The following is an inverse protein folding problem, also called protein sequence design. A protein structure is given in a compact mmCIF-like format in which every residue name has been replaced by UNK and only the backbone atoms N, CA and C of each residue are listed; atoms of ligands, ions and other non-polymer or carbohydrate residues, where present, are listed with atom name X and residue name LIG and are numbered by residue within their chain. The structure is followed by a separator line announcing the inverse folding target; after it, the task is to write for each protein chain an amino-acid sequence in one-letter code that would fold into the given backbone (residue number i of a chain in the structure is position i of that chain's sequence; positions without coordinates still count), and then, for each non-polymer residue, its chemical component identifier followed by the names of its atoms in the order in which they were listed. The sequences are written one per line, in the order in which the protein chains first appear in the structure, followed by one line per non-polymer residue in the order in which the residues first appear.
data_IF_618431670857
#
_entry.id   IF_618431670857
#
_cell.length_a   1.000
_cell.length_b   1.000
_cell.length_c   1.000
_cell.angle_alpha   90.00
_cell.angle_beta   90.00
_cell.angle_gamma   90.00
#
_symmetry.space_group_name_H-M   'P 1'
#
loop_
_entity.id
_entity.type
_entity.pdbx_description
1 polymer ?
#
# COMPACT_ATOMS: atom_id res chain seq x y z
N UNK A 1 17.28 6.21 8.35
CA UNK A 1 16.17 6.59 8.82
C UNK A 1 15.80 8.01 8.13
N UNK A 2 16.60 8.32 6.84
CA UNK A 2 16.43 9.37 5.86
C UNK A 2 15.51 8.85 4.90
N UNK A 3 15.28 7.84 4.36
CA UNK A 3 14.78 7.01 3.23
C UNK A 3 12.92 7.13 3.81
N UNK A 4 12.71 7.08 4.72
CA UNK A 4 11.19 6.80 5.46
C UNK A 4 10.32 8.58 5.39
N UNK A 5 11.45 9.64 5.72
CA UNK A 5 11.30 11.02 5.90
C UNK A 5 10.80 11.43 4.20
N UNK A 6 11.68 11.16 2.94
CA UNK A 6 10.84 11.80 2.19
C UNK A 6 10.23 10.98 1.48
N UNK A 7 9.74 9.69 1.79
CA UNK A 7 8.70 8.89 1.11
C UNK A 7 7.29 9.88 1.49
N UNK A 8 7.23 9.71 3.14
CA UNK A 8 6.46 10.57 3.95
C UNK A 8 5.68 11.97 3.15
N UNK A 9 6.89 13.01 2.47
CA UNK A 9 7.03 13.82 2.39
C UNK A 9 6.88 13.84 0.58
N UNK A 10 6.44 12.99 -0.07
CA UNK A 10 6.11 13.12 -1.37
C UNK A 10 5.14 12.39 -1.57
N UNK A 11 4.65 11.47 -0.45
CA UNK A 11 2.93 11.23 0.03
C UNK A 11 2.03 12.21 0.64
N UNK A 12 2.42 13.57 1.40
CA UNK A 12 1.56 14.30 1.50
C UNK A 12 1.94 15.49 0.55
N UNK A 13 2.73 15.63 -0.72
CA UNK A 13 2.27 16.27 -1.62
C UNK A 13 1.84 15.40 -2.72
N UNK A 14 1.49 14.72 -3.18
CA UNK A 14 0.87 13.67 -4.46
C UNK A 14 -0.86 14.01 -3.30
N UNK A 15 -1.06 13.49 -1.98
CA UNK A 15 -2.13 14.08 -1.90
C UNK A 15 -2.79 15.41 -2.05
N UNK A 16 -1.81 16.35 -1.69
CA UNK A 16 -2.31 17.79 -1.79
C UNK A 16 -2.52 18.02 -3.35
N UNK A 17 -1.92 17.07 -4.32
CA UNK A 17 -2.07 17.70 -5.98
C UNK A 17 -3.27 17.03 -6.32
N UNK A 18 -3.49 15.75 -5.92
CA UNK A 18 -4.74 14.94 -6.14
C UNK A 18 -6.05 15.76 -5.58
N UNK A 19 -5.74 15.94 -4.53
CA UNK A 19 -6.96 17.08 -3.56
C UNK A 19 -7.12 18.67 -4.89
N UNK A 20 -6.01 19.25 -4.77
CA UNK A 20 -6.16 20.39 -5.75
C UNK A 20 -6.93 20.08 -7.27
N UNK A 21 -6.88 18.60 -8.18
CA UNK A 21 -7.09 18.60 -9.08
C UNK A 21 -9.13 17.98 -8.96
N UNK A 22 -8.71 17.56 -7.45
CA UNK A 22 -10.50 16.59 -7.44
C UNK A 22 -11.04 17.96 -7.33
N UNK A 23 -10.47 18.70 -6.54
CA UNK A 23 -11.37 20.55 -5.69
C UNK A 23 -11.78 21.03 -7.48
N UNK A 24 -10.65 21.08 -8.01
CA UNK A 24 -10.76 21.96 -9.58
C UNK A 24 -11.84 21.33 -10.68
N UNK A 25 -11.85 19.92 -10.59
CA UNK A 25 -12.62 19.16 -11.58
C UNK A 25 -14.32 19.66 -11.18
N UNK A 26 -14.40 19.38 -9.55
CA UNK A 26 -15.65 19.42 -9.05
C UNK A 26 -16.13 21.37 -9.32
N UNK A 27 -15.47 22.45 -9.42
CA UNK A 27 -15.90 23.44 -9.32
C UNK A 27 -16.26 23.71 -10.76
N UNK A 28 -15.31 22.47 -11.69
CA UNK A 28 -15.57 23.10 -13.14
C UNK A 28 -16.99 22.41 -13.45
N UNK A 29 -17.21 21.16 -13.16
CA UNK A 29 -18.41 20.19 -12.89
C UNK A 29 -19.83 20.97 -12.57
N UNK A 30 -19.74 21.47 -10.93
CA UNK A 30 -20.88 21.69 -10.49
C UNK A 30 -21.05 23.24 -9.64
N UNK A 31 -19.94 23.65 -10.59
CA UNK A 31 -19.71 25.35 -9.78
C UNK A 31 -19.19 25.21 -8.55
N UNK A 32 -18.36 26.83 -8.16
CA UNK A 32 -18.15 27.09 -7.04
C UNK A 32 -19.03 26.82 -5.72
N UNK A 33 -19.76 27.20 -5.86
CA UNK A 33 -20.98 27.14 -4.75
C UNK A 33 -20.85 25.73 -4.24
N UNK A 34 -21.30 24.71 -5.07
CA UNK A 34 -21.10 23.53 -4.67
C UNK A 34 -19.88 23.19 -3.67
N UNK A 35 -18.13 23.36 -3.92
CA UNK A 35 -16.73 23.15 -3.42
C UNK A 35 -17.18 24.40 -1.96
N UNK A 36 -17.87 25.00 -2.00
CA UNK A 36 -17.93 25.69 -1.20
C UNK A 36 -18.85 25.25 0.33
N UNK A 37 -19.90 24.56 -0.57
CA UNK A 37 -20.84 23.86 0.77
C UNK A 37 -19.72 22.11 1.20
N UNK A 38 -19.02 21.45 0.34
CA UNK A 38 -18.15 20.56 0.46
C UNK A 38 -17.38 20.89 1.48
N UNK A 39 -16.45 22.14 1.45
CA UNK A 39 -15.51 22.76 2.19
C UNK A 39 -15.84 23.05 3.49
N UNK A 40 -17.59 22.97 3.69
CA UNK A 40 -18.13 24.05 4.65
C UNK A 40 -18.32 22.09 5.98
N UNK A 41 -18.72 21.10 5.00
CA UNK A 41 -19.52 20.27 5.67
C UNK A 41 -17.59 19.23 5.59
N UNK A 42 -16.77 19.51 5.13
CA UNK A 42 -15.14 18.60 5.47
C UNK A 42 -14.98 19.56 6.86
N UNK A 43 -14.99 21.21 6.77
CA UNK A 43 -14.26 21.66 8.16
C UNK A 43 -14.63 21.33 9.44
N UNK A 44 -16.65 20.81 8.97
CA UNK A 44 -17.37 20.47 10.92
C UNK A 44 -16.84 19.21 10.72
N UNK A 45 -16.19 17.91 9.87
CA UNK A 45 -15.57 16.82 10.43
C UNK A 45 -14.20 16.90 11.19
N UNK A 46 -14.35 16.95 12.19
CA UNK A 46 -12.84 16.66 12.52
C UNK A 46 -12.33 15.83 12.38
N UNK A 47 -10.87 16.04 12.28
CA UNK A 47 -9.65 14.79 11.63
C UNK A 47 -9.35 13.60 12.57
N UNK A 48 -9.84 13.60 13.35
CA UNK A 48 -9.73 12.75 14.91
C UNK A 48 -10.72 11.78 15.05
N UNK A 49 -11.79 11.84 15.06
CA UNK A 49 -12.98 11.47 14.74
C UNK A 49 -13.35 11.23 16.26
N UNK A 50 -12.88 11.88 17.30
CA UNK A 50 -13.45 12.83 18.70
C UNK A 50 -14.35 13.66 18.05
N UNK A 51 -15.54 13.21 18.07
CA UNK A 51 -16.64 14.25 17.91
C UNK A 51 -17.05 14.52 19.62
N UNK A 52 -16.37 15.27 20.39
CA UNK A 52 -16.82 15.92 21.45
C UNK A 52 -17.26 17.06 20.45
N UNK A 53 -19.54 16.71 20.66
CA UNK A 53 -20.07 17.62 20.50
C UNK A 53 -19.94 18.91 19.50
N UNK A 54 -19.85 18.73 18.18
CA UNK A 54 -19.96 19.32 17.34
C UNK A 54 -20.80 18.97 16.05
N UNK A 55 -21.86 19.70 15.61
CA UNK A 55 -23.02 21.08 16.47
C UNK A 55 -24.16 21.12 15.26
N UNK A 56 -25.05 21.04 15.75
CA UNK A 56 -26.40 20.51 15.41
C UNK A 56 -26.44 21.78 13.99
N UNK A 57 -25.34 22.00 13.66
CA UNK A 57 -25.41 23.10 12.07
C UNK A 57 -24.98 22.24 11.16
N UNK A 58 -24.69 21.31 11.15
CA UNK A 58 -24.46 20.02 10.08
C UNK A 58 -24.79 19.33 9.88
N UNK A 59 -25.87 18.89 10.88
CA UNK A 59 -27.18 17.80 10.76
C UNK A 59 -28.01 18.66 10.18
N UNK A 60 -28.16 19.97 10.55
CA UNK A 60 -29.24 20.86 10.54
C UNK A 60 -28.82 21.16 8.30
N UNK A 61 -27.61 21.33 8.23
CA UNK A 61 -27.31 21.67 6.51
C UNK A 61 -27.61 20.28 5.79
N UNK A 62 -27.26 18.86 6.25
CA UNK A 62 -27.81 18.14 5.47
C UNK A 62 -29.00 17.50 5.60
N UNK A 63 -29.78 18.09 6.93
CA UNK A 63 -31.48 17.90 6.41
C UNK A 63 -32.24 18.75 5.69
N UNK A 64 -31.34 19.74 4.86
CA UNK A 64 -31.93 21.37 4.04
C UNK A 64 -31.56 20.49 2.97
N UNK A 65 -30.32 19.68 2.49
CA UNK A 65 -29.79 19.10 1.13
C UNK A 65 -30.88 19.26 0.51
N UNK A 66 -31.24 19.85 -0.94
CA UNK A 66 -31.92 18.49 -2.45
C UNK A 66 -31.47 17.40 -2.28
N UNK A 67 -32.09 16.18 -2.60
CA UNK A 67 -31.34 15.14 -3.35
C UNK A 67 -30.85 15.09 -4.11
N UNK A 68 -30.77 15.94 -5.18
CA UNK A 68 -29.70 15.81 -6.27
C UNK A 68 -28.47 16.20 -5.69
N UNK A 69 -28.40 17.52 -4.61
CA UNK A 69 -27.06 17.45 -4.16
C UNK A 69 -26.53 16.96 -3.25
N UNK A 70 -27.08 16.05 -2.68
CA UNK A 70 -26.79 15.16 -1.45
C UNK A 70 -26.03 14.22 -1.70
N UNK A 71 -26.73 13.42 -3.50
CA UNK A 71 -26.32 12.86 -3.70
C UNK A 71 -24.92 13.05 -4.81
N UNK A 72 -24.89 14.30 -5.32
CA UNK A 72 -23.66 14.95 -5.86
C UNK A 72 -22.19 14.70 -4.24
N UNK A 73 -22.75 15.61 -3.34
CA UNK A 73 -21.82 15.41 -2.18
C UNK A 73 -21.34 14.08 -1.55
N UNK A 74 -22.35 13.34 -1.66
CA UNK A 74 -21.64 11.54 -1.10
C UNK A 74 -20.84 10.94 -2.28
N UNK A 75 -21.12 11.55 -4.13
CA UNK A 75 -20.58 10.60 -4.61
C UNK A 75 -19.00 11.77 -4.90
N UNK A 76 -19.05 12.64 -4.59
CA UNK A 76 -17.75 13.62 -4.62
C UNK A 76 -16.68 12.84 -2.95
N UNK A 77 -17.54 12.99 -2.34
CA UNK A 77 -16.56 12.17 -1.08
C UNK A 77 -16.57 11.04 -1.30
N UNK A 78 -16.85 10.13 -1.58
CA UNK A 78 -16.65 8.56 -2.39
C UNK A 78 -15.40 8.84 -2.94
N UNK A 79 -16.03 9.71 -4.19
CA UNK A 79 -14.40 9.96 -4.82
C UNK A 79 -13.30 10.46 -4.20
N UNK A 80 -13.60 11.56 -3.46
CA UNK A 80 -11.89 11.81 -2.70
C UNK A 80 -11.61 10.39 -2.14
N UNK A 81 -12.50 9.79 -1.22
CA UNK A 81 -11.51 8.59 -0.29
C UNK A 81 -11.09 7.33 -1.19
N UNK A 82 -11.39 7.15 -2.17
CA UNK A 82 -11.04 6.23 -3.57
C UNK A 82 -9.55 6.21 -4.22
N UNK A 83 -9.62 8.17 -4.38
CA UNK A 83 -8.49 8.67 -5.07
C UNK A 83 -7.53 8.81 -3.49
N UNK A 84 -7.57 9.34 -2.50
CA UNK A 84 -6.68 9.37 -1.15
C UNK A 84 -6.08 7.56 -0.75
N UNK A 85 -6.94 6.57 -0.88
CA UNK A 85 -6.64 5.14 -0.89
C UNK A 85 -5.56 4.89 -2.24
N UNK A 86 -5.92 5.25 -3.05
CA UNK A 86 -5.05 5.24 -4.26
C UNK A 86 -3.70 5.71 -4.08
N UNK A 87 -3.68 6.85 -3.82
CA UNK A 87 -2.30 7.47 -3.26
C UNK A 87 -1.63 7.14 -2.26
N UNK A 88 -2.06 6.85 -1.30
CA UNK A 88 -1.67 5.68 0.12
C UNK A 88 -1.20 4.64 -0.44
N UNK A 89 -2.12 3.66 -0.85
CA UNK A 89 -1.80 2.17 -1.88
C UNK A 89 -0.60 2.31 -2.24
N UNK A 90 -0.40 3.21 -3.28
CA UNK A 90 0.77 3.44 -3.95
C UNK A 90 2.09 3.95 -3.43
N UNK A 91 2.35 4.76 -2.06
CA UNK A 91 3.32 4.92 -1.73
C UNK A 91 3.20 3.81 -0.80
N UNK A 92 2.56 3.17 -0.18
CA UNK A 92 2.72 2.05 0.79
C UNK A 92 3.59 0.97 -0.34
N UNK A 93 2.89 0.52 -1.04
CA UNK A 93 3.64 -0.21 -2.50
C UNK A 93 5.27 0.35 -2.21
N UNK A 94 5.57 1.23 -2.74
CA UNK A 94 6.52 1.68 -2.75
C UNK A 94 7.78 1.49 -1.79
N UNK A 95 6.94 1.87 -0.19
CA UNK A 95 7.86 1.97 0.87
C UNK A 95 8.28 0.72 0.98
N UNK A 96 7.30 -0.63 0.81
CA UNK A 96 7.18 -1.64 0.82
C UNK A 96 8.17 -2.37 -0.18
N UNK A 97 8.41 -2.02 -1.39
CA UNK A 97 9.57 -2.56 -2.33
C UNK A 97 10.87 -2.22 -1.87
N UNK A 98 10.87 -0.71 -1.70
CA UNK A 98 12.71 -0.06 -1.32
C UNK A 98 12.83 -1.26 0.00
N UNK A 99 12.00 -1.24 0.88
CA UNK A 99 12.42 -2.65 2.01
C UNK A 99 12.59 -3.50 1.48
N UNK A 100 12.31 -4.35 0.75
CA UNK A 100 12.45 -5.71 0.30
C UNK A 100 13.68 -5.45 -0.57
N UNK A 101 14.42 -4.89 -1.29
CA UNK A 101 15.34 -4.40 -2.36
C UNK A 101 16.63 -4.50 -1.30
N UNK A 102 16.27 -3.19 -0.17
CA UNK A 102 17.26 -3.23 0.35
C UNK A 102 17.72 -4.48 1.33
N UNK A 103 16.63 -4.98 1.82
CA UNK A 103 16.77 -6.39 2.70
C UNK A 103 17.52 -7.50 1.62
N UNK A 104 16.96 -7.60 0.24
CA UNK A 104 17.65 -8.41 -0.46
C UNK A 104 19.27 -7.82 -0.52
N UNK A 105 19.70 -6.86 -0.77
CA UNK A 105 20.63 -6.38 -0.90
C UNK A 105 21.81 -6.56 0.25
N UNK A 106 21.25 -6.31 1.62
CA UNK A 106 22.05 -6.87 3.12
C UNK A 106 21.80 -8.51 3.04
N UNK A 107 21.19 -9.40 2.87
CA UNK A 107 21.40 -11.01 3.13
C UNK A 107 22.87 -11.42 1.71
N UNK A 108 22.46 -10.72 -0.02
CA UNK A 108 23.87 -10.72 -0.47
C UNK A 108 25.23 -10.56 -0.17
N UNK A 109 25.22 -9.21 1.07
CA UNK A 109 26.27 -8.62 1.17
C UNK A 109 27.02 -8.93 2.39
N UNK A 110 26.11 -10.27 3.22
CA UNK A 110 26.10 -10.60 4.20
C UNK A 110 27.18 -11.47 4.79
N UNK A 111 28.07 -11.77 3.49
CA UNK A 111 29.07 -12.99 3.82
C UNK A 111 29.97 -12.61 4.50
N UNK A 112 29.82 -11.38 5.12
CA UNK A 112 31.71 -11.46 6.15
C UNK A 112 30.71 -10.91 7.46
N UNK A 113 29.63 -10.40 7.97
CA UNK A 113 29.52 -9.79 9.21
C UNK A 113 28.10 -10.42 10.11
N UNK A 114 28.44 -11.68 10.28
CA UNK A 114 27.12 -12.46 10.91
C UNK A 114 28.07 -12.37 12.15
N UNK A 115 29.05 -13.17 12.45
CA UNK A 115 29.74 -13.30 13.39
C UNK A 115 29.60 -12.56 14.97
N UNK A 116 29.21 -11.03 14.93
CA UNK A 116 29.17 -10.43 15.89
C UNK A 116 28.20 -9.88 16.97
N UNK A 117 26.67 -10.68 16.85
CA UNK A 117 25.11 -9.60 16.67
C UNK A 117 24.57 -10.13 17.80
N UNK A 118 24.76 -11.52 18.48
CA UNK A 118 23.93 -12.25 19.44
C UNK A 118 24.57 -13.33 20.61
N UNK A 119 24.91 -12.60 21.24
CA UNK A 119 24.21 -13.25 22.51
C UNK A 119 23.48 -13.58 23.37
N UNK A 120 22.75 -14.80 22.92
CA UNK A 120 21.40 -15.23 23.49
C UNK A 120 21.81 -15.07 24.85
N UNK A 121 21.41 -14.30 25.76
CA UNK A 121 21.30 -14.14 26.84
C UNK A 121 21.72 -12.58 27.70
N UNK A 122 20.70 -12.21 27.91
CA UNK A 122 20.55 -11.09 28.91
C UNK A 122 18.99 -10.50 29.59
N UNK A 123 18.16 -11.60 30.08
CA UNK A 123 17.54 -10.58 31.25
C UNK A 123 18.18 -9.64 31.53
N UNK A 124 17.48 -8.74 31.86
CA UNK A 124 17.95 -6.92 31.99
C UNK A 124 18.66 -7.63 33.55
N UNK A 125 20.00 -6.89 33.50
CA UNK A 125 20.47 -6.98 34.84
C UNK A 125 21.24 -5.79 34.76
N UNK A 126 20.53 -4.95 35.93
CA UNK A 126 20.96 -3.91 36.63
C UNK A 126 21.96 -2.56 35.39
N UNK A 127 20.85 -1.37 34.81
CA UNK A 127 21.17 -0.40 34.70
C UNK A 127 22.23 0.49 35.43
N UNK A 128 23.80 1.43 34.81
CA UNK A 128 24.17 1.97 35.41
C UNK A 128 24.25 2.98 35.20
N UNK A 129 23.82 4.31 36.27
CA UNK A 129 23.49 5.03 36.28
C UNK A 129 23.62 6.42 35.50
N UNK A 130 24.75 6.09 34.90
CA UNK A 130 26.00 7.39 34.12
C UNK A 130 25.89 7.65 32.51
N UNK A 131 25.17 6.74 31.71
CA UNK A 131 25.29 7.33 30.40
C UNK A 131 24.10 8.09 30.08
N UNK A 132 24.45 9.20 29.36
CA UNK A 132 23.73 10.42 29.26
C UNK A 132 23.29 10.34 27.39
N UNK A 133 23.01 8.77 26.91
CA UNK A 133 21.83 8.25 26.48
C UNK A 133 20.72 8.13 26.49
N UNK A 134 20.00 9.43 25.95
CA UNK A 134 18.40 9.33 25.90
C UNK A 134 17.56 8.44 26.31
N UNK A 135 16.96 7.75 27.05
CA UNK A 135 16.39 6.17 27.09
C UNK A 135 14.91 6.09 26.11
N UNK A 136 14.86 7.10 26.20
CA UNK A 136 14.30 7.06 24.43
C UNK A 136 14.01 6.75 23.50
N UNK A 137 15.59 7.02 22.86
CA UNK A 137 16.37 6.82 21.42
C UNK A 137 16.73 5.54 21.30
N UNK A 138 16.92 4.58 22.87
CA UNK A 138 17.03 3.13 23.12
C UNK A 138 15.87 2.39 23.14
N UNK A 139 14.85 2.83 23.39
CA UNK A 139 13.78 1.98 23.35
C UNK A 139 13.17 2.12 22.08
N UNK A 140 13.19 3.46 21.52
CA UNK A 140 12.94 3.45 19.96
C UNK A 140 13.73 2.84 19.06
N UNK A 141 14.78 2.48 19.21
CA UNK A 141 15.54 1.70 18.58
C UNK A 141 15.40 0.29 18.57
N UNK A 142 15.42 0.02 19.89
CA UNK A 142 15.01 -1.64 20.18
C UNK A 142 13.54 -1.95 19.51
N UNK A 143 12.42 -1.49 19.48
CA UNK A 143 11.39 -1.32 18.76
C UNK A 143 11.60 -1.55 17.23
N UNK A 144 12.03 -0.57 16.70
CA UNK A 144 12.78 -0.54 15.44
C UNK A 144 13.94 -1.55 14.71
N UNK A 145 14.38 -2.14 15.62
CA UNK A 145 15.25 -3.85 15.46
C UNK A 145 14.66 -4.48 15.26
N UNK A 146 13.71 -4.84 16.32
CA UNK A 146 12.34 -5.71 16.24
C UNK A 146 11.52 -5.94 15.13
N UNK A 147 10.88 -4.60 14.85
CA UNK A 147 10.17 -4.71 13.60
C UNK A 147 10.74 -5.03 12.68
N UNK A 148 12.30 -4.38 11.74
CA UNK A 148 13.05 -4.94 11.24
C UNK A 148 13.10 -6.94 11.10
N UNK A 149 14.10 -7.40 12.23
CA UNK A 149 13.57 -8.60 12.28
C UNK A 149 12.47 -9.26 12.26
N UNK A 150 11.52 -9.25 12.41
CA UNK A 150 9.69 -9.35 12.29
C UNK A 150 9.42 -9.38 10.80
N UNK A 151 10.21 -8.67 10.17
CA UNK A 151 9.82 -8.50 8.46
C UNK A 151 10.87 -9.21 7.20
N UNK A 152 12.20 -9.26 8.32
CA UNK A 152 12.89 -10.11 7.69
C UNK A 152 12.39 -11.14 7.63
N UNK A 153 12.01 -12.18 8.99
CA UNK A 153 11.90 -13.46 8.86
C UNK A 153 10.15 -13.55 8.22
N UNK A 154 10.15 -12.63 7.01
CA UNK A 154 8.36 -12.77 6.73
C UNK A 154 8.60 -13.35 5.04
N UNK A 155 9.98 -13.36 4.50
CA UNK A 155 10.20 -13.39 3.47
C UNK A 155 11.14 -15.11 3.64
N UNK A 156 11.07 -15.42 2.21
CA UNK A 156 11.83 -17.05 2.46
C UNK A 156 13.05 -17.00 2.50
N UNK A 157 13.12 -15.82 1.68
CA UNK A 157 14.90 -15.19 2.09
C UNK A 157 15.36 -15.25 3.29
N UNK A 158 14.59 -14.37 4.49
CA UNK A 158 14.97 -14.33 5.49
C UNK A 158 14.99 -15.70 6.77
N UNK A 159 13.57 -16.41 6.25
CA UNK A 159 13.08 -17.55 7.19
C UNK A 159 13.82 -18.94 6.84
N UNK A 160 14.66 -19.32 6.06
CA UNK A 160 15.53 -20.39 5.54
C UNK A 160 16.98 -19.98 6.60
N UNK A 161 17.58 -19.10 6.32
CA UNK A 161 18.65 -18.78 7.46
C UNK A 161 18.15 -18.56 9.02
N UNK A 162 17.20 -18.21 9.15
CA UNK A 162 16.42 -18.33 10.81
C UNK A 162 16.31 -19.12 10.89
N UNK A 163 16.09 -20.57 10.62
CA UNK A 163 15.52 -21.74 10.58
C UNK A 163 17.16 -22.41 11.01
N UNK A 164 18.15 -22.23 9.98
CA UNK A 164 19.36 -22.77 9.78
C UNK A 164 20.52 -21.85 10.98
N UNK A 165 20.36 -20.96 11.63
CA UNK A 165 20.48 -20.52 13.01
C UNK A 165 19.86 -20.73 13.72
N UNK A 166 18.27 -21.18 14.08
CA UNK A 166 17.90 -21.61 15.15
C UNK A 166 18.27 -23.04 15.27
N UNK A 167 19.46 -24.03 14.71
CA UNK A 167 19.60 -25.13 14.50
C UNK A 167 18.72 -26.23 14.29
N UNK A 168 17.26 -25.80 13.29
CA UNK A 168 16.62 -26.81 13.41
C UNK A 168 17.14 -27.75 12.47
N UNK A 169 16.44 -29.64 13.02
CA UNK A 169 16.92 -30.49 12.21
C UNK A 169 16.48 -30.42 10.49
N UNK A 170 17.02 -30.79 9.48
CA UNK A 170 17.03 -30.77 8.34
C UNK A 170 15.82 -31.76 7.85
N UNK A 171 16.05 -32.61 8.11
CA UNK A 171 14.54 -33.81 8.00
C UNK A 171 13.19 -33.18 8.82
N UNK A 172 13.75 -32.50 9.73
CA UNK A 172 12.00 -31.64 9.91
C UNK A 172 11.71 -31.04 9.46
N UNK A 173 12.24 -30.19 8.72
CA UNK A 173 11.83 -28.92 7.47
C UNK A 173 11.76 -29.60 6.53
N UNK A 174 12.05 -31.30 5.89
CA UNK A 174 11.88 -31.58 4.68
C UNK A 174 10.37 -32.50 5.15
N UNK A 175 10.33 -32.83 6.18
CA UNK A 175 8.79 -33.80 6.62
C UNK A 175 7.69 -32.46 6.74
N UNK A 176 7.94 -31.13 6.89
CA UNK A 176 7.20 -29.77 6.44
C UNK A 176 7.02 -29.54 5.28
N UNK A 177 8.25 -29.64 4.19
CA UNK A 177 7.82 -29.17 2.89
C UNK A 177 7.16 -30.53 2.30
N UNK A 178 6.93 -32.06 3.01
CA UNK A 178 6.65 -32.67 1.94
C UNK A 178 4.93 -33.13 2.32
N UNK A 179 4.78 -31.91 3.65
CA UNK A 179 3.14 -31.90 3.67
C UNK A 179 2.59 -30.27 3.24
N UNK A 180 3.43 -29.55 2.93
CA UNK A 180 2.77 -28.20 3.20
C UNK A 180 1.92 -27.96 1.47
N UNK A 181 0.64 -27.85 2.05
CA UNK A 181 -0.44 -27.64 1.28
C UNK A 181 -1.08 -26.54 1.41
N UNK A 182 -1.43 -25.28 0.41
CA UNK A 182 -2.20 -24.38 0.85
C UNK A 182 -2.27 -24.03 -0.25
N UNK A 183 -4.28 -23.35 0.06
CA UNK A 183 -5.24 -23.95 -0.94
C UNK A 183 -5.58 -22.35 -0.57
N UNK A 184 -6.21 -21.77 -1.54
CA UNK A 184 -6.72 -20.08 -1.80
C UNK A 184 -8.08 -20.77 -2.19
N UNK A 185 -9.47 -20.06 -1.20
CA UNK A 185 -10.67 -20.12 -1.75
C UNK A 185 -10.72 -19.06 -1.74
N UNK A 186 -11.43 -18.53 -2.61
CA UNK A 186 -12.28 -17.35 -3.19
C UNK A 186 -13.56 -17.49 -2.48
N UNK A 187 -13.78 -16.22 -2.11
CA UNK A 187 -14.97 -15.99 -1.31
C UNK A 187 -15.68 -14.62 -2.53
N UNK A 188 -16.72 -14.43 -2.67
CA UNK A 188 -17.44 -13.28 -3.28
C UNK A 188 -17.74 -12.49 -2.14
N UNK A 189 -16.85 -11.11 -2.03
CA UNK A 189 -17.46 -10.14 -1.70
C UNK A 189 -18.36 -9.48 -1.81
N UNK A 190 -19.40 -9.47 -0.50
CA UNK A 190 -20.84 -8.91 -1.27
C UNK A 190 -20.93 -7.74 -1.02
N UNK A 191 -19.48 -6.67 -0.87
CA UNK A 191 -19.37 -5.39 -0.65
C UNK A 191 -18.49 -4.49 -2.29
N UNK A 192 -17.79 -5.31 -2.77
CA UNK A 192 -17.11 -4.85 -3.85
C UNK A 192 -17.77 -4.51 -4.72
N UNK A 193 -18.85 -3.67 -5.02
CA UNK A 193 -19.85 -2.92 -6.14
C UNK A 193 -19.11 -2.36 -6.83
N UNK A 194 -17.74 -2.41 -7.04
CA UNK A 194 -16.67 -1.77 -7.95
C UNK A 194 -16.91 -2.04 -9.22
N UNK A 195 -17.56 -1.76 -10.09
CA UNK A 195 -17.88 -1.95 -11.49
C UNK A 195 -16.54 -2.37 -12.62
N UNK A 196 -16.18 -3.44 -13.42
CA UNK A 196 -14.62 -3.60 -13.21
C UNK A 196 -13.96 -2.38 -14.52
N UNK A 197 -14.90 -1.37 -14.73
CA UNK A 197 -14.75 -0.08 -15.13
C UNK A 197 -13.75 0.88 -14.40
N UNK A 198 -13.96 0.88 -12.80
CA UNK A 198 -13.71 1.57 -11.97
C UNK A 198 -11.94 0.68 -11.79
N UNK A 199 -12.02 -0.05 -11.31
CA UNK A 199 -10.65 -0.72 -11.22
C UNK A 199 -9.89 -0.51 -12.32
N UNK A 200 -10.20 -0.55 -13.69
CA UNK A 200 -8.95 0.10 -14.59
C UNK A 200 -9.12 1.31 -14.66
N UNK A 201 -10.16 2.31 -14.30
CA UNK A 201 -9.72 3.58 -14.34
C UNK A 201 -8.80 3.73 -12.89
N UNK A 202 -8.93 2.75 -11.59
CA UNK A 202 -7.74 3.06 -10.92
C UNK A 202 -6.71 2.65 -10.81
N UNK A 203 -6.38 1.96 -12.12
CA UNK A 203 -4.96 1.18 -12.27
C UNK A 203 -4.27 2.36 -13.37
N UNK A 204 -4.77 3.08 -13.91
CA UNK A 204 -4.70 3.92 -14.69
C UNK A 204 -4.34 5.18 -14.08
N UNK A 205 -4.94 5.84 -13.19
CA UNK A 205 -4.75 6.77 -12.27
C UNK A 205 -3.53 6.68 -11.57
N UNK A 206 -3.11 4.59 -11.03
CA UNK A 206 -1.56 4.44 -10.11
C UNK A 206 -0.43 4.43 -11.62
N UNK A 207 -0.78 4.37 -12.23
CA UNK A 207 -0.48 4.61 -13.57
C UNK A 207 0.59 5.96 -13.79
N UNK A 208 -0.15 6.77 -14.17
CA UNK A 208 0.01 7.98 -14.20
C UNK A 208 1.19 8.40 -12.58
N UNK A 209 0.33 8.56 -11.48
CA UNK A 209 1.22 8.68 -10.70
C UNK A 209 2.44 8.09 -10.63
N UNK A 210 2.66 6.77 -10.68
CA UNK A 210 4.23 6.02 -11.14
C UNK A 210 5.18 6.88 -12.20
N UNK A 211 4.03 7.63 -12.89
CA UNK A 211 5.28 8.28 -14.11
C UNK A 211 5.46 9.54 -14.13
N UNK A 212 4.71 10.47 -12.93
CA UNK A 212 4.67 11.52 -12.34
C UNK A 212 6.00 11.37 -11.16
N UNK A 213 6.09 10.56 -10.26
CA UNK A 213 6.98 10.11 -9.67
C UNK A 213 8.20 10.27 -10.07
N UNK A 214 8.21 9.26 -11.27
CA UNK A 214 9.42 9.36 -11.90
C UNK A 214 10.35 10.73 -12.75
N UNK A 215 9.36 10.69 -13.27
CA UNK A 215 9.64 12.29 -13.42
C UNK A 215 10.51 13.46 -12.58
N UNK A 216 9.60 13.77 -11.40
CA UNK A 216 9.62 14.33 -10.55
C UNK A 216 11.02 14.01 -9.50
N UNK A 217 11.24 12.64 -9.42
CA UNK A 217 12.41 12.09 -8.77
C UNK A 217 13.57 12.14 -9.80
N UNK A 218 13.58 11.82 -10.84
CA UNK A 218 14.47 11.68 -11.94
C UNK A 218 15.00 13.25 -12.52
N UNK A 219 15.48 14.60 -11.61
CA UNK A 219 16.27 15.77 -11.31
C UNK A 219 17.41 15.56 -11.87
N UNK A 220 17.69 15.52 -13.16
CA UNK A 220 18.61 16.50 -13.77
C UNK A 220 18.68 16.99 -14.92
N UNK A 221 19.56 17.67 -15.84
CA UNK A 221 19.63 19.29 -16.16
C UNK A 221 18.57 19.59 -17.21
N UNK A 222 17.74 19.49 -17.55
CA UNK A 222 16.95 20.45 -18.23
C UNK A 222 15.20 20.52 -17.62
N UNK A 223 15.08 21.62 -17.10
CA UNK A 223 14.23 21.96 -16.44
C UNK A 223 12.63 22.37 -17.19
N UNK A 224 13.13 22.73 -18.46
CA UNK A 224 12.30 23.26 -19.38
C UNK A 224 10.90 21.73 -20.00
N UNK A 225 12.12 20.33 -20.48
CA UNK A 225 11.23 19.47 -20.72
C UNK A 225 10.51 18.71 -19.61
N UNK A 226 11.10 18.48 -18.77
CA UNK A 226 10.65 18.04 -17.05
C UNK A 226 9.56 18.81 -16.93
N UNK A 227 9.73 20.20 -17.14
CA UNK A 227 8.09 21.14 -16.93
C UNK A 227 6.57 20.42 -17.85
N UNK A 228 7.15 20.62 -19.01
CA UNK A 228 5.77 19.77 -20.29
C UNK A 228 5.66 18.66 -19.92
N UNK A 229 6.24 17.67 -19.67
CA UNK A 229 5.70 16.45 -19.45
C UNK A 229 5.08 16.17 -18.04
N UNK A 230 5.46 16.75 -17.24
CA UNK A 230 4.53 17.21 -15.96
C UNK A 230 3.35 17.70 -15.52
N UNK A 231 3.23 18.63 -16.64
CA UNK A 231 2.15 18.98 -16.93
C UNK A 231 1.10 18.36 -18.17
N UNK A 232 1.58 17.69 -18.63
CA UNK A 232 1.08 16.71 -20.04
C UNK A 232 0.39 15.49 -18.90
N UNK A 233 0.84 15.17 -17.74
CA UNK A 233 0.83 13.69 -16.48
C UNK A 233 -0.22 14.63 -16.08
N UNK A 234 -0.12 15.91 -15.56
CA UNK A 234 -0.82 16.72 -14.70
C UNK A 234 -2.40 16.42 -14.99
N UNK A 235 -2.75 16.99 -16.37
CA UNK A 235 -3.55 16.96 -17.77
C UNK A 235 -4.16 15.89 -17.50
N UNK A 236 -3.15 14.70 -18.34
CA UNK A 236 -3.96 13.55 -18.16
C UNK A 236 -4.69 12.78 -16.78
N UNK A 237 -3.65 13.01 -15.67
CA UNK A 237 -4.40 12.66 -14.19
C UNK A 237 -5.76 13.33 -14.22
N UNK A 238 -5.74 15.06 -14.16
CA UNK A 238 -7.48 15.99 -14.27
C UNK A 238 -8.27 15.09 -15.21
N UNK A 239 -8.17 14.46 -16.50
CA UNK A 239 -9.03 14.53 -17.55
C UNK A 239 -9.81 12.85 -16.74
N UNK A 240 -8.70 11.87 -16.31
CA UNK A 240 -8.89 10.74 -15.86
C UNK A 240 -10.10 10.43 -14.27
N UNK A 241 -9.56 11.28 -13.78
CA UNK A 241 -10.40 11.88 -12.38
C UNK A 241 -12.29 12.63 -12.90
N UNK A 242 -11.85 13.32 -14.15
CA UNK A 242 -12.65 13.79 -14.58
C UNK A 242 -13.91 12.99 -15.18
N UNK A 243 -13.44 11.74 -16.18
CA UNK A 243 -13.89 10.82 -16.58
C UNK A 243 -14.80 9.79 -15.43
N UNK A 244 -13.50 9.74 -14.24
CA UNK A 244 -14.26 9.01 -13.37
C UNK A 244 -15.60 10.21 -12.41
N UNK A 245 -15.69 11.01 -12.11
CA UNK A 245 -16.64 11.65 -11.81
C UNK A 245 -17.70 11.24 -12.89
N UNK A 246 -17.82 11.58 -13.91
CA UNK A 246 -18.85 11.53 -14.66
C UNK A 246 -19.36 9.94 -14.88
N UNK A 247 -18.43 9.19 -14.37
CA UNK A 247 -18.96 7.91 -14.31
C UNK A 247 -19.83 7.17 -13.11
N UNK A 248 -20.55 6.83 -13.20
CA UNK A 248 -21.57 6.31 -12.21
C UNK A 248 -21.08 5.01 -11.37
N UNK A 249 -20.58 5.28 -10.31
CA UNK A 249 -19.79 3.87 -9.47
C UNK A 249 -20.48 3.19 -8.72
N UNK A 250 -21.85 2.84 -8.63
CA UNK A 250 -22.88 2.44 -8.30
C UNK A 250 -23.42 1.71 -9.27
N UNK A 251 -23.31 -0.03 -8.83
CA UNK A 251 -24.72 -0.41 -9.36
C UNK A 251 -25.73 -0.46 -9.47
N UNK A 252 -26.16 0.30 -10.00
CA UNK A 252 -27.98 0.40 -10.22
C UNK A 252 -28.64 -1.05 -9.80
N UNK A 253 -27.65 -2.15 -9.90
CA UNK A 253 -28.76 -3.66 -9.71
C UNK A 253 -27.27 -4.54 -8.91
N UNK A 254 -27.77 -5.10 -8.16
CA UNK A 254 -26.67 -6.53 -7.25
C UNK A 254 -26.31 -7.28 -8.78
N UNK A 255 -25.04 -7.30 -8.58
CA UNK A 255 -24.36 -8.41 -9.94
C UNK A 255 -24.80 -9.58 -9.41
N UNK A 256 -25.21 -10.03 -10.87
CA UNK A 256 -25.26 -11.62 -10.79
C UNK A 256 -24.31 -12.68 -10.14
N UNK A 257 -24.62 -13.86 -10.36
CA UNK A 257 -23.87 -14.83 -9.46
C UNK A 257 -22.72 -14.62 -10.91
N UNK A 258 -23.12 -15.09 -12.38
CA UNK A 258 -22.00 -14.96 -13.50
C UNK A 258 -20.84 -13.85 -13.16
N UNK A 259 -21.54 -12.59 -12.99
CA UNK A 259 -20.55 -11.75 -12.71
C UNK A 259 -19.18 -11.52 -11.93
N UNK A 260 -19.76 -12.32 -10.33
CA UNK A 260 -18.86 -12.74 -9.76
C UNK A 260 -17.87 -13.64 -10.15
N UNK A 261 -18.39 -14.64 -10.59
CA UNK A 261 -17.43 -16.45 -11.31
C UNK A 261 -16.41 -15.17 -12.08
N UNK A 262 -16.91 -14.39 -13.22
CA UNK A 262 -15.85 -13.56 -13.99
C UNK A 262 -15.16 -12.83 -13.67
N UNK A 263 -15.50 -12.56 -12.21
CA UNK A 263 -14.69 -11.02 -11.45
C UNK A 263 -13.42 -12.28 -10.92
N UNK A 264 -13.82 -13.21 -10.56
CA UNK A 264 -12.81 -14.38 -10.22
C UNK A 264 -11.89 -14.82 -11.00
N UNK A 265 -12.22 -15.28 -11.93
CA UNK A 265 -11.50 -15.52 -13.13
C UNK A 265 -10.94 -14.56 -13.57
N UNK A 266 -11.12 -13.39 -13.88
CA UNK A 266 -10.07 -12.09 -14.24
C UNK A 266 -8.99 -11.99 -13.13
N UNK A 267 -9.44 -12.39 -11.37
CA UNK A 267 -8.34 -12.27 -10.80
C UNK A 267 -7.49 -13.21 -11.04
N UNK A 268 -8.11 -14.51 -10.72
CA UNK A 268 -6.74 -15.75 -11.02
C UNK A 268 -5.72 -15.38 -12.53
N UNK A 269 -6.58 -14.90 -14.08
CA UNK A 269 -5.70 -14.76 -14.72
C UNK A 269 -4.97 -13.23 -14.98
N UNK A 270 -5.44 -12.28 -14.34
CA UNK A 270 -4.70 -11.09 -14.46
C UNK A 270 -3.18 -11.31 -13.18
N UNK A 271 -3.40 -12.22 -12.10
CA UNK A 271 -2.43 -11.80 -11.19
C UNK A 271 -2.01 -13.14 -10.65
N UNK A 272 -2.95 -14.16 -10.35
CA UNK A 272 -1.90 -15.26 -10.00
C UNK A 272 -1.21 -16.24 -11.18
N UNK A 273 -1.79 -16.33 -12.54
CA UNK A 273 -1.57 -17.06 -13.24
C UNK A 273 -0.26 -17.01 -13.27
N UNK A 274 0.71 -15.40 -13.31
CA UNK A 274 2.10 -14.83 -13.66
C UNK A 274 2.64 -15.13 -12.10
N UNK A 275 1.92 -14.54 -10.95
CA UNK A 275 2.77 -14.35 -9.59
C UNK A 275 2.82 -16.07 -8.83
N UNK A 276 2.41 -16.89 -9.20
CA UNK A 276 2.43 -18.42 -8.39
C UNK A 276 3.65 -19.04 -8.97
N UNK A 277 4.01 -19.36 -10.29
CA UNK A 277 5.38 -19.72 -10.40
C UNK A 277 6.30 -18.97 -10.25
N UNK A 278 6.70 -17.22 -9.98
CA UNK A 278 7.62 -17.01 -9.77
C UNK A 278 7.21 -17.27 -8.18
N UNK A 279 6.74 -17.39 -7.06
CA UNK A 279 6.87 -17.16 -5.95
C UNK A 279 7.65 -18.75 -5.91
N UNK A 280 7.41 -19.54 -6.71
CA UNK A 280 7.10 -20.89 -6.78
C UNK A 280 9.34 -20.81 -6.57
N UNK A 281 9.29 -20.24 -8.02
CA UNK A 281 10.96 -19.78 -8.18
C UNK A 281 12.08 -19.46 -7.11
N UNK A 282 11.18 -18.44 -6.36
CA UNK A 282 11.64 -17.68 -5.04
C UNK A 282 11.65 -18.47 -4.11
N UNK A 283 10.91 -19.24 -3.75
CA UNK A 283 10.99 -20.23 -2.95
C UNK A 283 12.08 -21.48 -2.60
N UNK A 284 11.74 -21.67 -4.32
CA UNK A 284 12.92 -22.84 -4.57
C UNK A 284 14.51 -21.81 -4.31
N UNK A 285 14.49 -21.26 -4.87
CA UNK A 285 16.31 -20.20 -4.75
C UNK A 285 16.28 -20.14 -3.70
N UNK A 286 15.41 -19.59 -2.70
CA UNK A 286 16.00 -19.19 -0.96
C UNK A 286 16.20 -20.49 -0.37
N UNK A 287 15.38 -21.73 -0.46
CA UNK A 287 15.85 -22.97 -0.18
C UNK A 287 16.86 -23.54 -0.36
N UNK A 288 17.40 -23.68 -1.26
CA UNK A 288 18.41 -24.10 -2.11
C UNK A 288 19.84 -23.33 -1.77
N UNK A 289 19.65 -21.70 -1.49
CA UNK A 289 20.70 -20.82 -0.96
C UNK A 289 20.95 -21.23 0.37
N UNK A 290 20.16 -22.02 1.14
CA UNK A 290 20.27 -22.27 2.48
C UNK A 290 20.94 -23.59 2.75
N UNK A 291 19.47 -24.59 2.50
CA UNK A 291 19.76 -25.80 2.29
C UNK A 291 19.66 -26.40 0.78
N UNK A 292 21.14 -27.15 0.76
CA UNK A 292 20.88 -27.41 -0.57
C UNK A 292 20.95 -28.91 -1.09
N UNK A 293 21.00 -29.73 -0.05
CA UNK A 293 20.08 -30.79 -0.04
C UNK A 293 18.42 -31.05 0.10
N UNK A 294 17.89 -30.22 0.67
CA UNK A 294 16.60 -30.33 0.90
C UNK A 294 15.54 -30.10 -0.74
N UNK A 295 14.75 -30.86 -0.49
CA UNK A 295 13.85 -30.68 -2.06
C UNK A 295 12.67 -29.96 -1.64
N UNK A 296 12.44 -29.07 -3.00
CA UNK A 296 11.30 -28.04 -2.61
C UNK A 296 9.97 -29.51 -2.64
N UNK A 297 8.85 -28.50 -1.85
CA UNK A 297 7.50 -29.43 -2.10
C UNK A 297 7.18 -29.64 -3.88
N UNK A 298 6.99 -31.02 -3.77
CA UNK A 298 6.46 -31.92 -4.79
C UNK A 298 4.92 -31.29 -5.31
N UNK A 299 4.77 -31.04 -6.38
CA UNK A 299 3.06 -30.56 -6.99
C UNK A 299 2.69 -31.88 -7.44
N UNK A 300 1.41 -32.04 -6.90
CA UNK A 300 0.32 -32.59 -7.65
C UNK A 300 -0.87 -31.32 -7.38
N UNK A 301 -0.90 -30.62 -8.60
CA UNK A 301 -1.78 -29.67 -9.02
C UNK A 301 -3.08 -30.48 -9.82
#
# INVERSE_FOLDING_TARGET
MAGSSTVHLFLKYRLRIVEDIWESVLQQECGPEFVDLLKHLLADCSPDGNVQTGGNDTLALIEDLDLNDAIRATRAFALYFQLINIVEQHYEQLGEQKQYEAAYERVADGDRATQSFFTVDSVPSYIDPESSDSEANLLTRGLQETSQYRREARTFQGMFPKLKRLNVPPQHIQNLMDKLDVRLVFTAHPTEIVRHTIRGKQRRIAKILRQLDRVEEGLHPSAISTSFETNALRQQLTEEIRLWWRTDELHQFKPTVLDEVDFTLHYFEEVLFDTIPELYQRFCSALHTTFPHLQPPSYDF
#
